data_IF_617312627835
#
_entry.id   IF_617312627835
#
_cell.length_a   1.000
_cell.length_b   1.000
_cell.length_c   1.000
_cell.angle_alpha   90.00
_cell.angle_beta   90.00
_cell.angle_gamma   90.00
#
_symmetry.space_group_name_H-M   'P 1'
#
loop_
_entity.id
_entity.type
_entity.pdbx_description
1 polymer ?
#
# COMPACT_ATOMS: atom_id res chain seq x y z
N UNK A 1 -4.46 5.58 1.53
CA UNK A 1 -5.18 6.48 1.16
C UNK A 1 -4.93 7.62 2.17
N UNK A 2 -3.72 8.53 2.16
CA UNK A 2 -2.97 9.42 3.22
C UNK A 2 -3.47 11.03 2.89
N UNK A 3 -3.87 11.15 1.57
CA UNK A 3 -4.16 12.17 1.10
C UNK A 3 -5.94 12.44 1.55
N UNK A 4 -5.63 13.83 2.38
CA UNK A 4 -7.06 14.44 3.05
C UNK A 4 -6.76 15.95 3.38
N UNK A 5 -8.17 16.63 3.23
CA UNK A 5 -8.49 17.58 3.53
C UNK A 5 -7.55 18.88 2.33
N UNK A 6 -6.63 19.78 3.13
CA UNK A 6 -5.92 20.00 2.07
C UNK A 6 -5.17 20.19 1.17
N UNK A 7 -4.55 18.83 0.91
CA UNK A 7 -4.09 17.94 0.04
C UNK A 7 -5.25 17.60 -0.91
N UNK A 8 -6.26 17.16 -0.44
CA UNK A 8 -7.38 16.99 -1.60
C UNK A 8 -7.81 18.65 -2.46
N UNK A 9 -8.13 19.05 -1.29
CA UNK A 9 -8.94 20.51 -2.15
C UNK A 9 -7.35 21.59 -2.96
N UNK A 10 -5.97 21.30 -3.32
CA UNK A 10 -4.79 21.97 -3.74
C UNK A 10 -4.87 20.42 -4.78
N UNK A 11 -4.85 19.03 -4.77
CA UNK A 11 -5.13 18.20 -5.71
C UNK A 11 -6.32 18.27 -7.06
N UNK A 12 -6.89 18.34 -6.03
CA UNK A 12 -8.90 18.20 -7.15
C UNK A 12 -8.78 20.16 -7.80
N UNK A 13 -8.37 20.87 -7.20
CA UNK A 13 -8.51 22.23 -8.10
C UNK A 13 -7.15 22.25 -9.24
N UNK A 14 -6.22 22.03 -9.17
CA UNK A 14 -5.33 22.09 -10.47
C UNK A 14 -5.54 20.78 -11.39
N UNK A 15 -6.18 19.75 -11.03
CA UNK A 15 -6.96 18.71 -11.93
C UNK A 15 -8.17 19.35 -12.43
N UNK A 16 -9.24 20.55 -11.67
CA UNK A 16 -9.96 20.99 -12.44
C UNK A 16 -9.56 22.19 -13.34
N UNK A 17 -8.63 22.99 -12.70
CA UNK A 17 -8.08 23.80 -14.01
C UNK A 17 -7.10 23.32 -15.00
N UNK A 18 -7.27 21.88 -15.50
CA UNK A 18 -6.24 21.60 -16.48
C UNK A 18 -4.92 21.38 -15.94
N UNK A 19 -4.16 21.93 -14.85
CA UNK A 19 -2.66 21.88 -14.31
C UNK A 19 -2.41 20.86 -13.74
N UNK A 20 -3.27 20.05 -13.39
CA UNK A 20 -2.29 18.70 -13.31
C UNK A 20 -3.15 17.75 -13.56
N UNK A 21 -2.79 16.24 -13.66
CA UNK A 21 -3.41 15.29 -13.47
C UNK A 21 -3.27 14.35 -12.44
N UNK A 22 -4.07 13.32 -11.59
CA UNK A 22 -4.29 13.18 -10.33
C UNK A 22 -3.83 10.91 -11.01
N UNK A 23 -3.26 11.12 -10.18
CA UNK A 23 -2.28 9.59 -10.23
C UNK A 23 -2.09 9.10 -8.91
N UNK A 24 -2.06 7.95 -9.01
CA UNK A 24 -2.35 7.03 -7.83
C UNK A 24 -3.28 6.15 -6.91
N UNK A 25 -4.05 6.16 -5.78
CA UNK A 25 -5.15 5.66 -5.48
C UNK A 25 -6.05 6.87 -5.18
N UNK A 26 -7.70 6.76 -4.44
CA UNK A 26 -8.68 7.83 -4.32
C UNK A 26 -8.05 8.22 -2.79
N UNK A 27 -8.14 9.65 -2.97
CA UNK A 27 -8.33 10.51 -1.26
C UNK A 27 -8.95 10.29 -0.61
N UNK A 28 -8.47 10.76 0.94
CA UNK A 28 -9.27 10.12 1.77
C UNK A 28 -10.96 10.61 2.33
N UNK A 29 -11.36 11.83 1.69
CA UNK A 29 -12.44 12.47 1.32
C UNK A 29 -13.00 13.26 2.49
N UNK A 30 -11.83 14.01 2.92
CA UNK A 30 -12.29 14.71 4.30
C UNK A 30 -12.08 16.10 4.23
N UNK A 31 -13.66 16.64 3.50
CA UNK A 31 -14.63 17.22 3.22
C UNK A 31 -14.55 18.47 4.10
N UNK A 32 -14.79 18.39 5.53
CA UNK A 32 -14.88 19.04 6.47
C UNK A 32 -14.32 20.05 7.28
N UNK A 33 -15.05 21.20 7.45
CA UNK A 33 -14.04 22.34 8.35
C UNK A 33 -14.98 22.21 9.80
N UNK A 34 -13.48 21.59 11.25
CA UNK A 34 -14.54 21.85 11.96
C UNK A 34 -14.02 23.25 12.68
N UNK A 35 -14.70 23.77 13.49
CA UNK A 35 -14.75 24.90 14.55
C UNK A 35 -14.34 24.27 16.04
N UNK A 36 -14.02 24.87 16.73
CA UNK A 36 -13.73 24.82 18.29
C UNK A 36 -14.34 26.07 19.07
N UNK A 37 -15.31 25.88 19.41
CA UNK A 37 -15.82 26.84 20.89
C UNK A 37 -15.22 26.47 22.27
N UNK A 38 -14.88 26.80 23.06
CA UNK A 38 -14.79 26.75 24.63
C UNK A 38 -15.86 26.96 25.63
N UNK A 39 -16.07 26.35 26.61
CA UNK A 39 -17.05 27.24 27.83
C UNK A 39 -16.31 27.19 28.63
N UNK A 40 -17.04 28.53 29.89
CA UNK A 40 -16.27 28.81 30.55
C UNK A 40 -15.83 27.63 32.08
N UNK A 41 -16.70 26.23 31.65
CA UNK A 41 -16.52 25.37 32.94
C UNK A 41 -14.97 24.54 32.43
N UNK A 42 -14.74 24.66 31.26
CA UNK A 42 -13.13 23.91 30.40
C UNK A 42 -13.93 22.77 29.82
N UNK A 43 -15.18 23.00 29.71
CA UNK A 43 -15.24 21.88 28.45
C UNK A 43 -15.73 22.61 26.72
N UNK A 44 -15.35 22.00 26.10
CA UNK A 44 -15.34 22.48 24.33
C UNK A 44 -16.60 21.68 23.48
N UNK A 45 -17.12 22.53 22.68
CA UNK A 45 -17.73 22.46 21.42
C UNK A 45 -17.00 22.08 20.29
N UNK A 46 -16.93 20.89 19.91
CA UNK A 46 -16.11 20.61 18.11
C UNK A 46 -17.48 20.53 17.62
N UNK A 47 -17.42 21.69 16.27
CA UNK A 47 -18.78 21.35 15.18
C UNK A 47 -18.30 21.55 13.89
N UNK A 48 -18.91 20.89 13.01
CA UNK A 48 -18.51 21.14 11.87
C UNK A 48 -18.96 22.35 11.14
N UNK A 49 -18.50 23.42 10.64
CA UNK A 49 -18.84 24.86 10.41
C UNK A 49 -19.04 24.92 9.22
N UNK A 50 -18.19 24.01 8.34
CA UNK A 50 -18.30 24.42 6.54
C UNK A 50 -17.97 23.33 5.81
N UNK A 51 -17.81 23.25 4.46
CA UNK A 51 -17.39 21.92 3.60
C UNK A 51 -16.57 22.50 2.88
N UNK A 52 -15.81 21.97 1.84
CA UNK A 52 -15.29 21.82 0.75
C UNK A 52 -16.22 21.38 -0.44
N UNK A 53 -16.03 22.10 -1.90
CA UNK A 53 -16.42 21.56 -2.77
C UNK A 53 -15.50 22.01 -3.98
N UNK A 54 -15.84 21.13 -4.87
CA UNK A 54 -15.19 21.81 -6.15
C UNK A 54 -16.15 21.94 -7.14
N UNK A 55 -15.63 22.66 -8.13
CA UNK A 55 -16.35 23.06 -9.35
C UNK A 55 -17.74 21.61 -9.64
N UNK A 56 -18.62 22.42 -10.07
CA UNK A 56 -19.74 21.55 -10.48
C UNK A 56 -20.45 20.45 -9.11
N UNK A 57 -20.50 20.79 -8.19
CA UNK A 57 -21.03 20.19 -6.99
C UNK A 57 -20.47 18.97 -6.89
N UNK A 58 -18.72 19.13 -6.57
CA UNK A 58 -18.47 17.31 -6.66
C UNK A 58 -17.76 17.95 -5.19
N UNK A 59 -18.76 17.39 -4.73
CA UNK A 59 -18.16 17.48 -2.58
C UNK A 59 -17.36 15.95 -2.56
N UNK A 60 -15.69 16.12 -1.41
CA UNK A 60 -15.42 15.15 -0.80
C UNK A 60 -15.71 14.35 -0.10
N UNK A 61 -16.64 14.80 0.80
CA UNK A 61 -17.43 14.18 1.76
C UNK A 61 -19.38 14.04 0.95
N UNK A 62 -19.57 12.61 1.04
CA UNK A 62 -21.02 12.22 1.02
C UNK A 62 -22.35 13.24 1.58
N UNK A 63 -23.44 13.57 1.48
CA UNK A 63 -24.23 13.80 2.31
C UNK A 63 -25.07 12.51 2.35
N UNK A 64 -24.91 12.21 3.57
CA UNK A 64 -25.20 10.91 4.99
C UNK A 64 -25.46 11.73 5.79
N UNK A 65 -27.13 11.30 6.09
CA UNK A 65 -27.07 11.59 7.55
C UNK A 65 -26.27 10.96 9.19
N UNK A 66 -25.61 10.27 8.10
CA UNK A 66 -24.51 9.82 9.33
C UNK A 66 -23.57 11.02 9.37
N UNK A 67 -22.92 11.01 10.91
CA UNK A 67 -21.89 11.84 10.94
C UNK A 67 -20.72 11.57 10.53
N UNK A 68 -20.62 10.86 9.40
CA UNK A 68 -18.99 10.42 8.90
C UNK A 68 -18.37 11.58 8.49
N UNK A 69 -17.39 11.72 9.41
CA UNK A 69 -16.18 13.06 8.83
C UNK A 69 -15.57 12.02 7.62
N UNK A 70 -16.38 11.21 6.71
CA UNK A 70 -15.49 10.67 5.47
C UNK A 70 -16.15 10.87 4.36
N UNK A 71 -16.12 11.12 2.86
CA UNK A 71 -16.84 10.45 2.12
C UNK A 71 -15.70 9.69 1.18
N UNK A 72 -16.00 9.75 -0.74
CA UNK A 72 -15.49 9.35 -1.48
C UNK A 72 -14.13 9.47 -2.05
N UNK A 73 -13.71 10.98 -1.65
CA UNK A 73 -12.75 11.31 -1.97
C UNK A 73 -12.53 11.97 -3.40
N UNK A 74 -11.05 11.93 -3.84
CA UNK A 74 -11.03 12.41 -5.16
C UNK A 74 -10.09 10.92 -5.92
N UNK A 75 -10.77 10.87 -7.04
CA UNK A 75 -10.64 9.39 -7.83
C UNK A 75 -9.75 9.68 -8.79
N UNK A 76 -8.53 9.46 -9.42
CA UNK A 76 -7.26 9.88 -9.79
C UNK A 76 -7.96 9.53 -10.95
N UNK A 77 -6.79 10.34 -11.98
CA UNK A 77 -7.37 10.02 -13.44
C UNK A 77 -6.38 8.86 -13.56
N UNK A 78 -5.23 8.03 -13.04
CA UNK A 78 -4.55 7.24 -13.74
C UNK A 78 -4.26 6.49 -12.27
N UNK A 79 -4.96 5.31 -12.02
CA UNK A 79 -5.02 4.34 -10.51
C UNK A 79 -3.69 3.30 -10.80
N UNK A 80 -2.65 3.38 -9.84
CA UNK A 80 -1.49 3.21 -10.07
C UNK A 80 -1.66 1.78 -8.51
N UNK A 81 -1.36 0.45 -8.71
CA UNK A 81 -1.42 -0.32 -7.38
C UNK A 81 -0.31 -0.26 -6.20
N UNK A 82 -0.79 0.08 -5.35
CA UNK A 82 0.31 -0.14 -4.12
C UNK A 82 0.15 -0.84 -3.77
N UNK A 83 1.41 -1.61 -4.57
CA UNK A 83 2.16 -3.11 -3.69
C UNK A 83 2.05 -3.08 -2.33
N UNK A 84 2.68 -1.97 -1.58
CA UNK A 84 3.13 -1.73 -0.21
C UNK A 84 2.08 -1.72 0.65
N UNK A 85 0.69 -1.62 -0.19
CA UNK A 85 -0.41 -1.94 0.33
C UNK A 85 -1.24 -3.63 0.80
N UNK A 86 -0.36 -4.49 0.23
CA UNK A 86 -0.91 -5.87 -0.65
C UNK A 86 -0.53 -6.77 0.62
N UNK A 87 -1.51 -7.64 1.19
CA UNK A 87 -0.90 -8.22 2.47
C UNK A 87 0.10 -8.76 2.82
N UNK A 88 0.72 -9.42 1.65
CA UNK A 88 2.12 -10.36 1.65
C UNK A 88 3.00 -9.20 2.13
N UNK A 89 3.49 -7.97 1.30
CA UNK A 89 4.43 -6.77 1.99
C UNK A 89 4.38 -6.27 3.13
N UNK A 90 2.91 -6.19 3.48
CA UNK A 90 2.45 -5.72 4.41
C UNK A 90 3.07 -7.06 5.77
N UNK A 91 2.88 -7.90 5.86
CA UNK A 91 3.17 -8.93 6.13
C UNK A 91 4.99 -8.97 6.83
N UNK A 92 5.83 -8.58 5.20
CA UNK A 92 7.34 -8.69 5.55
C UNK A 92 7.66 -7.24 6.03
N UNK A 93 6.86 -6.20 5.94
CA UNK A 93 7.34 -5.16 7.05
C UNK A 93 6.55 -4.87 8.40
N UNK A 94 5.76 -5.84 8.93
CA UNK A 94 5.62 -6.01 9.91
C UNK A 94 6.44 -7.06 10.82
N UNK A 95 7.19 -7.72 10.13
CA UNK A 95 8.32 -9.06 10.64
C UNK A 95 9.42 -8.46 10.97
N UNK A 96 9.85 -6.90 10.77
CA UNK A 96 10.94 -6.26 10.22
C UNK A 96 12.09 -6.76 9.69
N UNK A 97 11.82 -7.88 9.17
CA UNK A 97 12.72 -9.12 8.61
C UNK A 97 13.66 -8.43 7.38
N UNK A 98 12.77 -7.43 6.41
CA UNK A 98 13.50 -6.39 5.42
C UNK A 98 14.36 -5.55 5.96
N UNK A 99 14.06 -4.74 7.05
CA UNK A 99 14.77 -4.21 7.53
C UNK A 99 16.54 -4.88 7.92
N UNK A 100 16.21 -5.90 9.07
CA UNK A 100 16.92 -6.76 9.77
C UNK A 100 18.26 -7.10 8.61
N UNK A 101 17.54 -7.50 7.30
CA UNK A 101 18.46 -7.88 6.18
C UNK A 101 19.44 -7.12 5.92
N UNK A 102 18.64 -6.31 5.45
CA UNK A 102 19.12 -5.09 4.92
C UNK A 102 20.37 -4.35 5.65
N UNK A 103 20.35 -4.27 6.81
CA UNK A 103 21.18 -3.79 7.57
C UNK A 103 22.49 -4.90 8.11
N UNK A 104 22.31 -6.13 7.75
CA UNK A 104 23.12 -7.26 7.88
C UNK A 104 24.20 -6.97 6.80
N UNK A 105 22.91 -6.12 5.60
CA UNK A 105 23.75 -6.63 4.54
C UNK A 105 24.39 -5.29 3.64
N UNK A 106 24.20 -4.44 4.33
CA UNK A 106 24.28 -2.95 3.76
C UNK A 106 25.37 -2.28 2.93
N UNK A 107 26.51 -2.62 2.76
CA UNK A 107 27.64 -2.38 2.53
C UNK A 107 27.72 -2.95 0.79
N UNK A 108 26.98 -4.35 1.22
CA UNK A 108 26.94 -5.32 -0.02
C UNK A 108 25.80 -5.30 -1.28
N UNK A 109 24.68 -4.95 -0.60
CA UNK A 109 23.77 -3.97 -1.15
C UNK A 109 23.71 -2.95 -2.25
N UNK A 110 24.27 -1.67 -1.43
CA UNK A 110 24.97 -0.76 -2.03
C UNK A 110 25.71 -0.73 -3.09
N UNK A 111 26.73 -2.22 -2.80
CA UNK A 111 27.59 -1.89 -3.96
C UNK A 111 26.81 -2.50 -5.04
N UNK A 112 26.04 -3.87 -5.26
CA UNK A 112 25.36 -4.10 -5.65
C UNK A 112 24.13 -3.66 -6.88
N UNK A 113 23.18 -2.26 -5.97
CA UNK A 113 22.35 -1.72 -6.35
C UNK A 113 23.00 -0.26 -6.92
N UNK A 114 24.27 0.00 -6.71
CA UNK A 114 24.88 1.68 -7.60
C UNK A 114 24.44 1.59 -8.84
N UNK A 115 23.25 2.29 -9.22
CA UNK A 115 23.69 2.41 -11.04
C UNK A 115 21.85 1.71 -11.42
N UNK A 116 21.83 0.35 -10.64
CA UNK A 116 21.02 -1.28 -11.28
C UNK A 116 20.25 -1.46 -10.17
N UNK A 117 18.96 -1.88 -10.85
CA UNK A 117 17.74 -2.50 -9.69
C UNK A 117 18.85 -3.90 -9.32
N UNK A 118 18.57 -4.73 -7.99
CA UNK A 118 18.88 -6.07 -7.31
C UNK A 118 17.95 -6.58 -8.13
N UNK A 119 19.18 -7.68 -8.22
CA UNK A 119 18.43 -9.17 -9.39
C UNK A 119 17.47 -9.84 -8.16
N UNK A 120 17.19 -11.45 -8.87
CA UNK A 120 16.18 -11.72 -8.08
C UNK A 120 16.96 -13.10 -7.09
N UNK A 121 18.64 -12.82 -7.60
CA UNK A 121 19.29 -13.91 -6.20
C UNK A 121 18.69 -12.94 -5.26
N UNK A 122 18.84 -12.00 -5.19
CA UNK A 122 18.17 -11.00 -3.86
C UNK A 122 17.16 -11.62 -2.95
N UNK A 123 15.98 -11.61 -3.68
CA UNK A 123 14.94 -12.24 -3.02
C UNK A 123 15.35 -13.82 -2.76
N UNK A 124 15.77 -14.83 -3.38
CA UNK A 124 16.20 -15.93 -3.03
C UNK A 124 16.97 -16.15 -1.39
N UNK A 125 18.09 -14.65 -1.81
CA UNK A 125 18.67 -14.58 -0.59
C UNK A 125 17.87 -14.30 0.81
N UNK A 126 17.29 -13.66 0.31
CA UNK A 126 16.14 -12.63 1.35
C UNK A 126 14.96 -13.73 1.90
N UNK A 127 14.45 -14.43 1.00
CA UNK A 127 13.65 -15.56 1.16
C UNK A 127 14.38 -16.38 2.24
N UNK A 128 15.60 -16.95 1.86
CA UNK A 128 16.23 -18.01 2.95
C UNK A 128 16.08 -17.47 4.59
N UNK A 129 16.63 -16.39 4.26
CA UNK A 129 17.03 -15.72 5.47
C UNK A 129 15.41 -15.44 6.26
N UNK A 130 14.23 -15.08 5.90
CA UNK A 130 12.62 -15.06 6.07
C UNK A 130 12.64 -16.52 7.00
N UNK A 131 13.20 -17.75 6.16
CA UNK A 131 12.38 -18.95 6.23
C UNK A 131 12.88 -19.60 7.80
N UNK A 132 14.60 -18.94 7.98
CA UNK A 132 15.38 -19.28 8.96
C UNK A 132 14.85 -18.74 9.92
N UNK A 133 14.46 -17.14 9.98
CA UNK A 133 13.97 -16.69 11.03
C UNK A 133 12.72 -16.83 11.51
N UNK A 134 12.00 -18.08 10.72
CA UNK A 134 10.56 -18.26 10.78
C UNK A 134 9.50 -17.88 10.30
N UNK A 135 9.76 -16.90 9.56
CA UNK A 135 8.81 -16.27 8.50
C UNK A 135 7.34 -17.60 8.22
N UNK A 136 6.37 -17.21 8.11
CA UNK A 136 5.24 -17.93 7.99
C UNK A 136 4.01 -16.79 7.47
N UNK A 137 3.66 -16.94 6.32
CA UNK A 137 2.24 -16.01 5.54
C UNK A 137 1.43 -17.23 5.17
N UNK A 138 -0.02 -16.62 5.31
CA UNK A 138 -1.33 -17.09 5.05
C UNK A 138 -1.84 -15.67 4.33
N UNK A 139 -2.33 -15.96 3.29
CA UNK A 139 -3.28 -15.00 2.74
C UNK A 139 -4.73 -14.96 3.28
N UNK A 140 -4.91 -13.85 3.31
CA UNK A 140 -6.87 -14.09 3.79
C UNK A 140 -7.48 -14.73 3.16
N UNK A 141 -7.00 -15.12 1.72
CA UNK A 141 -7.78 -16.49 0.39
C UNK A 141 -7.38 -17.47 1.04
N UNK A 142 -5.92 -18.10 1.81
CA UNK A 142 -6.08 -19.03 2.49
C UNK A 142 -6.43 -19.33 3.69
N UNK A 143 -6.52 -18.39 4.37
CA UNK A 143 -7.78 -18.20 5.74
C UNK A 143 -8.86 -18.49 4.97
N UNK A 144 -9.72 -18.12 4.05
CA UNK A 144 -11.27 -18.01 3.93
C UNK A 144 -10.86 -19.79 3.46
N UNK A 145 -10.06 -20.07 2.27
CA UNK A 145 -10.29 -21.17 1.82
C UNK A 145 -9.87 -22.87 2.72
N UNK A 146 -9.57 -22.32 4.43
CA UNK A 146 -9.08 -23.35 5.34
C UNK A 146 -10.47 -23.52 5.91
N UNK A 147 -11.54 -22.16 6.53
CA UNK A 147 -12.72 -22.19 6.65
C UNK A 147 -13.62 -22.94 5.87
N UNK A 148 -13.82 -22.77 4.64
CA UNK A 148 -14.76 -23.72 3.68
C UNK A 148 -14.07 -25.29 4.09
N UNK A 149 -12.83 -25.22 4.00
CA UNK A 149 -12.56 -26.84 4.13
C UNK A 149 -13.21 -27.23 5.48
N UNK A 150 -12.81 -26.64 6.78
CA UNK A 150 -13.40 -27.20 8.04
C UNK A 150 -14.99 -26.93 8.12
N UNK A 151 -14.95 -25.99 7.57
CA UNK A 151 -17.18 -26.41 7.60
C UNK A 151 -17.52 -27.36 6.62
N UNK A 152 -17.13 -27.66 5.70
CA UNK A 152 -17.32 -28.86 4.92
C UNK A 152 -16.62 -29.86 5.64
N UNK A 153 -16.10 -30.30 6.48
CA UNK A 153 -15.83 -31.63 7.46
C UNK A 153 -17.09 -31.56 8.58
N UNK A 154 -17.06 -30.36 8.99
CA UNK A 154 -18.05 -30.37 10.02
C UNK A 154 -19.52 -30.29 9.96
N UNK A 155 -19.57 -29.94 8.73
CA UNK A 155 -21.03 -29.94 8.45
C UNK A 155 -21.69 -31.77 7.42
N UNK A 156 -20.61 -33.02 7.73
CA UNK A 156 -20.51 -33.43 7.17
C UNK A 156 -20.92 -33.69 5.22
N UNK A 157 -20.07 -32.93 4.65
CA UNK A 157 -20.51 -32.53 3.35
C UNK A 157 -20.04 -33.86 2.63
N UNK A 158 -20.76 -33.94 1.34
CA UNK A 158 -20.52 -34.93 0.48
C UNK A 158 -18.91 -34.89 -0.07
N UNK A 159 -18.42 -36.12 -0.59
CA UNK A 159 -17.49 -36.34 -0.98
C UNK A 159 -16.62 -35.37 -2.53
N UNK A 160 -18.06 -35.42 -2.98
CA UNK A 160 -17.33 -34.02 -3.95
C UNK A 160 -17.29 -32.68 -3.41
N UNK A 161 -18.17 -32.13 -2.72
CA UNK A 161 -17.72 -31.11 -1.89
C UNK A 161 -16.68 -30.73 -0.83
N UNK A 162 -16.06 -32.34 -0.34
CA UNK A 162 -15.23 -32.31 0.43
C UNK A 162 -13.67 -32.13 -0.45
N UNK A 163 -13.96 -32.67 -1.56
CA UNK A 163 -12.66 -33.10 -2.33
C UNK A 163 -12.49 -31.47 -3.22
N UNK A 164 -13.60 -30.95 -3.55
CA UNK A 164 -13.56 -29.67 -3.83
C UNK A 164 -12.83 -28.29 -2.98
N UNK A 165 -13.16 -28.29 -1.49
CA UNK A 165 -12.96 -27.57 -0.99
C UNK A 165 -11.50 -27.69 -0.39
N UNK A 166 -10.88 -29.34 -0.55
CA UNK A 166 -9.47 -29.30 -0.32
C UNK A 166 -8.19 -29.14 -0.94
N UNK A 167 -9.25 -28.90 -2.37
CA UNK A 167 -8.26 -28.55 -3.67
C UNK A 167 -8.36 -26.72 -3.48
N UNK A 168 -9.09 -26.38 -3.19
CA UNK A 168 -9.18 -24.57 -2.93
C UNK A 168 -7.98 -24.29 -2.44
N UNK A 169 -8.50 -25.04 -0.87
CA UNK A 169 -7.39 -24.59 0.10
C UNK A 169 -5.49 -24.86 -0.20
N UNK A 170 -5.72 -26.13 -0.70
CA UNK A 170 -4.21 -26.32 -1.19
C UNK A 170 -3.67 -25.80 -2.45
N UNK A 171 -5.05 -25.38 -3.50
CA UNK A 171 -4.04 -23.92 -4.05
C UNK A 171 -4.28 -22.88 -4.20
N UNK A 172 -4.77 -22.48 -2.68
CA UNK A 172 -4.20 -21.07 -2.09
C UNK A 172 -3.30 -21.63 -1.42
N UNK A 173 -2.72 -22.37 -0.57
CA UNK A 173 -1.44 -22.54 -0.01
C UNK A 173 -0.29 -22.66 -1.02
N UNK A 174 -0.50 -23.17 -2.23
CA UNK A 174 0.30 -22.88 -3.49
C UNK A 174 0.83 -21.44 -3.80
N UNK A 175 -0.55 -20.85 -4.06
CA UNK A 175 -0.25 -19.27 -4.13
C UNK A 175 0.03 -18.22 -3.33
N UNK A 176 0.43 -18.66 -2.02
CA UNK A 176 1.23 -18.09 -0.96
C UNK A 176 2.57 -18.57 -0.74
N UNK A 177 2.60 -19.92 -1.30
CA UNK A 177 4.18 -20.73 -1.13
C UNK A 177 4.85 -19.36 -2.28
N UNK A 178 4.49 -18.99 -3.17
CA UNK A 178 4.91 -18.19 -4.71
C UNK A 178 4.96 -16.77 -4.58
N UNK A 179 4.82 -16.14 -3.25
CA UNK A 179 4.49 -14.83 -3.00
C UNK A 179 5.66 -14.01 -2.80
N UNK A 180 6.80 -14.80 -2.38
CA UNK A 180 8.25 -13.90 -2.90
C UNK A 180 8.50 -13.79 -4.05
N UNK A 181 7.79 -14.78 -5.13
CA UNK A 181 8.32 -14.04 -6.21
C UNK A 181 7.35 -13.40 -7.11
N UNK A 182 6.17 -13.40 -6.26
CA UNK A 182 5.22 -12.46 -6.98
C UNK A 182 5.62 -10.72 -6.42
N UNK A 183 6.43 -10.98 -5.61
CA UNK A 183 6.46 -9.54 -5.07
C UNK A 183 8.28 -9.15 -4.71
N UNK A 184 8.95 -10.04 -5.67
CA UNK A 184 10.28 -9.81 -6.17
C UNK A 184 10.87 -8.47 -6.88
N UNK A 185 9.99 -7.63 -7.09
CA UNK A 185 10.18 -6.15 -7.14
C UNK A 185 10.09 -5.49 -5.97
N UNK A 186 9.33 -5.54 -5.35
CA UNK A 186 8.50 -5.23 -4.35
C UNK A 186 9.96 -5.02 -3.36
N UNK A 187 10.62 -6.34 -3.10
CA UNK A 187 11.43 -6.95 -2.09
C UNK A 187 12.69 -5.84 -2.36
N UNK A 188 12.97 -6.31 -3.82
CA UNK A 188 14.58 -5.72 -4.32
C UNK A 188 14.47 -4.08 -4.06
N UNK A 189 13.45 -3.69 -4.50
CA UNK A 189 13.39 -1.90 -4.06
C UNK A 189 13.50 -1.84 -3.03
N UNK A 190 13.03 -2.55 -1.67
CA UNK A 190 13.01 -2.02 -0.70
C UNK A 190 14.45 -2.74 0.33
N UNK A 191 15.18 -3.56 0.19
CA UNK A 191 16.37 -3.51 0.50
C UNK A 191 17.07 -2.83 0.10
N UNK A 192 17.11 -2.64 -1.37
CA UNK A 192 18.24 -1.19 -1.24
C UNK A 192 17.71 -0.28 -0.86
N UNK A 193 16.33 0.27 -1.19
CA UNK A 193 15.89 1.86 0.17
C UNK A 193 16.51 1.78 1.30
N UNK A 194 16.23 0.23 2.46
CA UNK A 194 16.17 0.59 3.51
C UNK A 194 18.18 0.48 3.46
N UNK A 195 19.06 -0.19 2.72
CA UNK A 195 20.60 -0.14 2.97
C UNK A 195 21.21 1.13 2.47
N UNK A 196 20.19 1.81 1.53
CA UNK A 196 20.86 3.60 1.05
C UNK A 196 20.38 4.02 2.16
N UNK A 197 19.26 4.36 2.77
CA UNK A 197 18.64 5.19 3.45
C UNK A 197 19.80 4.87 5.03
N UNK A 198 20.08 3.61 5.11
CA UNK A 198 21.32 3.94 6.40
C UNK A 198 22.38 4.23 6.13
N UNK A 199 23.13 3.94 4.71
CA UNK A 199 24.45 4.46 4.34
C UNK A 199 24.49 6.09 4.72
N UNK A 200 23.34 6.69 3.62
CA UNK A 200 23.49 7.91 3.24
C UNK A 200 22.32 9.10 3.51
N UNK A 201 21.40 8.37 4.37
CA UNK A 201 20.30 8.55 4.95
C UNK A 201 19.46 9.46 3.77
N UNK A 202 17.85 9.60 4.17
CA UNK A 202 16.73 9.33 3.38
C UNK A 202 16.96 10.13 2.04
N UNK A 203 17.27 11.32 1.79
CA UNK A 203 17.13 12.20 1.22
C UNK A 203 17.98 11.22 -0.12
N UNK A 204 19.00 10.68 -0.32
CA UNK A 204 19.90 10.33 -1.28
C UNK A 204 19.45 9.22 -1.40
N UNK A 205 18.99 8.22 -0.42
CA UNK A 205 17.93 7.42 -0.96
C UNK A 205 17.19 7.04 -1.89
N UNK A 206 16.19 8.40 -1.46
CA UNK A 206 15.14 8.37 -1.96
C UNK A 206 15.04 8.84 -3.95
N UNK A 207 16.25 9.57 -3.99
CA UNK A 207 16.45 9.99 -5.14
C UNK A 207 17.53 8.53 -5.75
N UNK A 208 17.88 8.18 -5.44
CA UNK A 208 18.81 6.72 -5.81
C UNK A 208 18.13 5.53 -6.01
N UNK A 209 16.91 5.17 -4.87
CA UNK A 209 16.83 4.11 -4.78
C UNK A 209 15.62 3.95 -5.41
N UNK A 210 14.31 4.88 -4.87
CA UNK A 210 12.77 5.10 -5.10
C UNK A 210 12.34 6.21 -6.47
N UNK A 211 13.12 6.61 -6.43
CA UNK A 211 12.35 7.10 -7.89
C UNK A 211 12.85 6.82 -8.85
N UNK A 212 13.97 5.90 -9.53
CA UNK A 212 14.75 5.59 -10.34
C UNK A 212 13.89 3.94 -10.31
N UNK A 213 13.51 3.41 -9.31
CA UNK A 213 13.31 1.57 -9.30
C UNK A 213 11.56 1.73 -9.09
N UNK A 214 11.01 2.59 -8.99
CA UNK A 214 9.63 2.53 -8.88
C UNK A 214 9.05 2.34 -10.22
N UNK A 215 7.85 1.23 -10.01
CA UNK A 215 7.42 1.30 -11.49
C UNK A 215 6.16 2.25 -11.68
N UNK A 216 6.01 2.85 -10.25
CA UNK A 216 4.51 3.63 -10.23
C UNK A 216 5.14 4.67 -10.76
N UNK A 217 6.28 5.47 -10.34
CA UNK A 217 6.95 7.05 -10.21
C UNK A 217 7.28 6.39 -12.44
N UNK A 218 7.74 5.63 -12.96
CA UNK A 218 8.66 6.05 -14.00
C UNK A 218 7.09 5.37 -14.71
N UNK A 219 6.05 4.78 -14.34
CA UNK A 219 4.89 5.15 -15.12
C UNK A 219 4.11 6.35 -15.63
N UNK A 220 4.23 7.37 -13.81
CA UNK A 220 4.08 8.88 -13.99
C UNK A 220 5.15 9.54 -14.55
N UNK A 221 5.99 9.30 -14.81
CA UNK A 221 7.18 10.11 -15.31
C UNK A 221 7.04 10.09 -16.86
N UNK A 222 6.74 8.76 -17.30
CA UNK A 222 6.74 8.24 -18.81
C UNK A 222 5.07 9.37 -19.19
N UNK A 223 4.33 9.44 -18.41
CA UNK A 223 2.85 9.75 -18.77
C UNK A 223 3.03 11.28 -18.89
N UNK A 224 3.90 11.66 -17.87
CA UNK A 224 4.30 13.26 -17.97
C UNK A 224 4.88 13.53 -18.62
N UNK A 225 5.98 12.94 -19.71
CA UNK A 225 6.94 13.33 -20.76
C UNK A 225 5.94 13.34 -22.10
N UNK A 226 4.90 12.13 -22.09
CA UNK A 226 3.97 12.49 -23.22
C UNK A 226 3.19 13.41 -23.70
N UNK A 227 2.74 14.09 -22.55
CA UNK A 227 2.30 15.23 -22.74
C UNK A 227 2.82 16.68 -22.46
N UNK A 228 4.22 16.64 -22.40
CA UNK A 228 4.77 17.79 -22.60
C UNK A 228 5.25 17.98 -23.53
#
# INVERSE_FOLDING_TARGET
>A
RGSASAAEIVSGALRQLGRAIMVGDTTFGKGLVQGFTDFDDGSGLRLTIARYYLHGNVYLNEFDSTLHEIGRGLVPDYELPDEDREPFPRALESSQLLRRFSEQHTEEIVRASDGSPLDTTWVSRFRRFARREGFTYSSPLTGQARLVMEMARLTTANRQTLRAAKQIYTKALRDDSLQFDKYAHYITRRLKQLAWERRYGQYKAYQKAVINDSPSIRAVIKLLRERA
#
